data_IF_607026494555
#
_entry.id   IF_607026494555
#
_cell.length_a   1.000
_cell.length_b   1.000
_cell.length_c   1.000
_cell.angle_alpha   90.00
_cell.angle_beta   90.00
_cell.angle_gamma   90.00
#
_symmetry.space_group_name_H-M   'P 1'
#
loop_
_entity.id
_entity.type
_entity.pdbx_description
1 polymer ?
#
# COMPACT_ATOMS: atom_id res chain seq x y z
N UNK A 1 50.28 -31.66 -2.53
CA UNK A 1 51.32 -29.29 -2.37
C UNK A 1 50.20 -28.98 -2.55
N UNK A 2 49.53 -28.03 -2.04
CA UNK A 2 48.84 -26.80 -1.40
C UNK A 2 50.24 -25.73 -1.71
N UNK A 3 50.17 -24.43 -1.83
CA UNK A 3 49.05 -23.74 -2.62
C UNK A 3 49.91 -22.40 -3.43
N UNK A 4 48.95 -21.69 -3.97
CA UNK A 4 49.43 -19.95 -4.03
C UNK A 4 48.17 -19.19 -4.83
N UNK A 5 47.40 -18.65 -4.58
CA UNK A 5 47.57 -17.27 -4.18
C UNK A 5 47.05 -16.67 -5.34
N UNK A 6 45.45 -16.20 -5.59
CA UNK A 6 45.27 -14.44 -5.58
C UNK A 6 45.42 -14.23 -6.78
N UNK A 7 44.75 -13.33 -7.59
CA UNK A 7 44.68 -11.92 -7.96
C UNK A 7 43.16 -11.78 -7.99
N UNK A 8 42.19 -11.78 -7.15
CA UNK A 8 40.92 -10.99 -7.08
C UNK A 8 41.11 -9.58 -6.73
N UNK A 9 41.51 -8.68 -7.78
CA UNK A 9 41.12 -7.03 -7.61
C UNK A 9 39.92 -7.22 -6.83
N UNK A 10 39.79 -6.21 -5.54
CA UNK A 10 38.98 -5.88 -5.37
C UNK A 10 38.22 -4.34 -6.32
N UNK A 11 37.27 -5.21 -6.45
CA UNK A 11 36.14 -3.91 -7.31
C UNK A 11 35.75 -2.87 -6.82
N UNK A 12 36.10 -1.75 -6.60
CA UNK A 12 36.00 -0.55 -5.31
C UNK A 12 34.12 -0.54 -5.40
N UNK A 13 34.20 -0.39 -3.93
CA UNK A 13 32.74 0.53 -3.75
C UNK A 13 32.51 1.64 -4.63
N UNK A 14 31.07 2.11 -4.59
CA UNK A 14 30.42 3.03 -4.84
C UNK A 14 31.20 4.32 -5.40
N UNK A 15 31.09 4.72 -6.87
CA UNK A 15 31.70 5.78 -7.20
C UNK A 15 31.28 5.95 -8.35
N UNK A 16 30.08 6.65 -8.77
CA UNK A 16 29.51 7.19 -9.48
C UNK A 16 29.85 6.68 -11.30
N UNK A 17 28.85 5.53 -11.30
CA UNK A 17 29.12 5.40 -12.87
C UNK A 17 27.76 6.25 -13.90
N UNK A 18 28.30 7.27 -14.60
CA UNK A 18 28.07 8.42 -15.21
C UNK A 18 26.70 7.95 -16.17
N UNK A 19 25.30 7.23 -15.65
CA UNK A 19 24.32 6.71 -16.81
C UNK A 19 23.50 8.02 -16.45
N UNK A 20 24.20 8.95 -16.64
CA UNK A 20 22.99 10.69 -16.10
C UNK A 20 23.05 10.96 -17.25
N UNK A 21 24.05 11.15 -18.76
CA UNK A 21 24.23 12.33 -19.22
C UNK A 21 23.88 11.91 -21.09
N UNK A 22 23.40 10.75 -21.57
CA UNK A 22 23.29 10.72 -22.97
C UNK A 22 21.80 9.59 -23.12
N UNK A 23 20.79 9.68 -22.09
CA UNK A 23 19.58 9.29 -22.55
C UNK A 23 18.52 9.94 -22.04
N UNK A 24 18.40 11.50 -20.94
CA UNK A 24 17.38 11.08 -19.95
C UNK A 24 16.75 12.74 -20.12
N UNK A 25 16.67 13.06 -21.67
CA UNK A 25 15.57 14.06 -21.68
C UNK A 25 14.52 13.66 -22.95
N UNK A 26 14.92 12.88 -23.99
CA UNK A 26 13.63 12.53 -24.97
C UNK A 26 12.95 11.01 -24.31
N UNK A 27 13.21 10.73 -24.02
CA UNK A 27 12.80 8.93 -23.54
C UNK A 27 12.00 8.91 -22.25
N UNK A 28 12.41 9.68 -20.67
CA UNK A 28 11.36 10.16 -19.79
C UNK A 28 9.92 10.51 -20.56
N UNK A 29 10.21 11.50 -20.77
CA UNK A 29 8.53 11.93 -21.28
C UNK A 29 7.53 10.90 -22.27
N UNK A 30 8.28 9.78 -23.15
CA UNK A 30 7.73 8.94 -23.83
C UNK A 30 7.53 8.26 -22.96
N UNK A 31 7.75 7.53 -21.92
CA UNK A 31 7.47 6.96 -20.42
C UNK A 31 6.10 7.07 -19.78
N UNK A 32 5.85 8.42 -19.75
CA UNK A 32 4.91 8.82 -19.07
C UNK A 32 3.81 8.68 -19.91
N UNK A 33 3.66 9.43 -20.98
CA UNK A 33 2.31 9.42 -22.39
C UNK A 33 2.17 8.14 -22.05
N UNK A 34 3.16 6.97 -22.36
CA UNK A 34 2.62 5.21 -22.78
C UNK A 34 2.65 4.84 -21.25
N UNK A 35 2.63 5.38 -20.25
CA UNK A 35 2.29 4.50 -19.10
C UNK A 35 0.55 5.30 -18.58
N UNK A 36 0.81 6.30 -19.01
CA UNK A 36 -0.69 7.34 -19.12
C UNK A 36 -1.76 6.17 -19.75
N UNK A 37 -1.11 5.94 -21.08
CA UNK A 37 -2.12 5.65 -21.94
C UNK A 37 -2.53 4.16 -21.40
N UNK A 38 -1.45 3.62 -20.84
CA UNK A 38 -1.36 1.74 -20.77
C UNK A 38 -2.53 2.08 -19.40
N UNK A 39 -2.48 2.55 -18.37
CA UNK A 39 -3.64 2.85 -17.45
C UNK A 39 -4.76 3.40 -17.86
N UNK A 40 -4.67 4.14 -18.48
CA UNK A 40 -6.29 4.87 -19.22
C UNK A 40 -6.91 3.51 -19.83
N UNK A 41 -6.32 2.74 -20.56
CA UNK A 41 -6.53 1.54 -21.28
C UNK A 41 -7.07 0.10 -20.70
N UNK A 42 -6.35 -0.16 -19.26
CA UNK A 42 -6.57 -0.97 -18.33
C UNK A 42 -7.97 -0.52 -17.65
N UNK A 43 -8.12 0.76 -17.40
CA UNK A 43 -8.99 1.38 -16.29
C UNK A 43 -10.61 0.91 -17.11
N UNK A 44 -10.46 1.67 -18.40
CA UNK A 44 -11.10 1.63 -19.12
C UNK A 44 -12.05 0.11 -19.39
N UNK A 45 -11.02 -0.72 -19.47
CA UNK A 45 -10.87 -2.26 -19.62
C UNK A 45 -11.94 -2.94 -18.63
N UNK A 46 -11.76 -2.39 -17.06
CA UNK A 46 -11.82 -2.53 -15.81
C UNK A 46 -13.43 -1.82 -15.91
N UNK A 47 -13.81 -0.03 -16.17
CA UNK A 47 -15.10 -0.18 -16.19
C UNK A 47 -15.61 -0.28 -17.41
N UNK A 48 -15.36 -1.05 -18.00
CA UNK A 48 -16.20 -1.84 -19.60
C UNK A 48 -16.16 -3.24 -18.94
N UNK A 49 -15.56 -3.73 -18.12
CA UNK A 49 -15.98 -5.19 -17.73
C UNK A 49 -16.81 -5.11 -16.57
N UNK A 50 -16.95 -3.76 -15.69
CA UNK A 50 -18.03 -3.72 -14.72
C UNK A 50 -18.74 -3.44 -15.49
N UNK A 51 -19.16 -3.03 -16.82
CA UNK A 51 -20.33 -2.91 -17.81
C UNK A 51 -20.91 -4.06 -18.98
N UNK A 52 -20.23 -5.48 -18.29
CA UNK A 52 -21.20 -6.45 -18.68
C UNK A 52 -22.28 -6.75 -18.20
N UNK A 53 -23.20 -5.69 -17.30
CA UNK A 53 -24.22 -5.82 -17.61
C UNK A 53 -25.30 -5.18 -18.66
N UNK A 54 -26.44 -6.22 -19.00
CA UNK A 54 -26.48 -5.97 -20.57
C UNK A 54 -26.81 -4.38 -20.98
N UNK A 55 -26.86 -3.90 -22.19
CA UNK A 55 -26.87 -2.44 -22.51
C UNK A 55 -28.33 -2.33 -22.33
N UNK A 56 -29.58 -3.09 -22.58
CA UNK A 56 -30.41 -2.61 -22.14
C UNK A 56 -31.00 -2.18 -20.75
N UNK A 57 -30.29 -2.87 -20.08
CA UNK A 57 -30.22 -1.97 -18.36
C UNK A 57 -29.50 -0.63 -18.33
N UNK A 58 -28.69 -0.38 -19.39
CA UNK A 58 -28.12 1.10 -19.18
C UNK A 58 -29.03 2.42 -19.27
N UNK A 59 -30.47 2.29 -19.71
CA UNK A 59 -31.24 3.07 -20.28
C UNK A 59 -32.08 3.80 -18.69
N UNK A 60 -31.76 3.01 -17.78
CA UNK A 60 -32.33 3.50 -16.43
C UNK A 60 -31.44 4.20 -15.56
N UNK A 61 -30.33 4.16 -16.25
CA UNK A 61 -29.07 5.26 -15.01
C UNK A 61 -29.10 6.47 -15.77
N UNK A 62 -30.46 7.03 -15.84
CA UNK A 62 -30.61 8.52 -15.88
C UNK A 62 -30.22 8.75 -14.23
N UNK A 63 -29.17 9.91 -14.00
CA UNK A 63 -28.38 9.65 -12.82
C UNK A 63 -29.56 9.49 -11.53
N UNK A 64 -28.72 8.30 -10.67
CA UNK A 64 -29.03 7.96 -9.32
C UNK A 64 -29.29 9.42 -8.39
N UNK A 65 -30.10 10.40 -9.04
CA UNK A 65 -30.07 11.54 -7.70
C UNK A 65 -30.53 10.94 -6.40
N UNK A 66 -29.87 11.00 -5.73
CA UNK A 66 -29.51 10.51 -4.28
C UNK A 66 -30.48 11.99 -3.78
N UNK A 67 -31.57 11.80 -3.02
CA UNK A 67 -32.64 12.55 -2.16
C UNK A 67 -31.76 12.99 -0.91
N UNK A 68 -32.05 14.34 -0.72
CA UNK A 68 -31.20 15.23 0.37
C UNK A 68 -30.81 14.02 1.47
N UNK A 69 -31.78 13.38 2.45
CA UNK A 69 -31.88 12.54 3.70
C UNK A 69 -30.60 11.44 2.93
N UNK A 70 -30.51 10.67 1.77
CA UNK A 70 -29.92 9.49 1.56
C UNK A 70 -28.30 9.99 1.39
N UNK A 71 -27.91 10.72 0.43
CA UNK A 71 -27.12 11.76 0.55
C UNK A 71 -26.35 11.96 2.06
N UNK A 72 -27.20 12.51 3.01
CA UNK A 72 -26.62 12.84 4.33
C UNK A 72 -26.37 11.70 5.21
N UNK A 73 -26.84 10.56 4.51
CA UNK A 73 -26.61 9.01 5.47
C UNK A 73 -25.07 8.99 4.53
N UNK A 74 -25.03 8.89 3.63
CA UNK A 74 -23.60 8.63 3.41
C UNK A 74 -22.59 9.10 3.56
N UNK A 75 -22.69 10.72 3.62
CA UNK A 75 -21.72 11.13 4.62
C UNK A 75 -21.39 11.58 5.32
N UNK A 76 -22.66 11.17 6.38
CA UNK A 76 -22.53 10.98 7.81
C UNK A 76 -21.74 9.48 8.14
N UNK A 77 -22.17 8.59 7.91
CA UNK A 77 -21.26 7.30 7.42
C UNK A 77 -19.98 7.33 6.98
N UNK A 78 -19.82 7.97 6.14
CA UNK A 78 -17.88 8.13 5.73
C UNK A 78 -17.84 8.90 7.00
N UNK A 79 -18.02 10.16 7.44
CA UNK A 79 -16.91 10.66 8.43
C UNK A 79 -17.15 10.02 9.44
N UNK A 80 -18.04 9.46 10.32
CA UNK A 80 -18.34 8.71 11.58
C UNK A 80 -17.49 7.25 11.17
N UNK A 81 -17.41 6.44 10.42
CA UNK A 81 -17.12 5.44 10.39
C UNK A 81 -15.80 4.88 8.89
N UNK A 82 -15.85 5.55 7.90
CA UNK A 82 -15.20 5.66 7.08
C UNK A 82 -13.77 6.11 7.45
N UNK A 83 -13.84 7.12 7.31
CA UNK A 83 -12.50 8.33 7.49
C UNK A 83 -11.67 7.39 8.57
N UNK A 84 -12.14 6.55 9.76
CA UNK A 84 -10.99 6.23 10.70
C UNK A 84 -10.15 4.75 10.34
N UNK A 85 -11.38 4.13 9.38
CA UNK A 85 -10.55 3.30 8.70
C UNK A 85 -9.77 3.05 7.53
N UNK A 86 -9.54 4.46 6.64
CA UNK A 86 -9.08 4.60 5.52
C UNK A 86 -7.58 5.15 5.92
N UNK A 87 -7.39 6.07 7.15
CA UNK A 87 -6.13 6.33 8.25
C UNK A 87 -6.12 6.24 9.21
N UNK A 88 -5.03 6.10 9.54
CA UNK A 88 -4.80 5.85 11.25
C UNK A 88 -4.54 7.76 11.76
N UNK A 89 -4.74 8.87 11.23
CA UNK A 89 -4.62 10.10 11.88
C UNK A 89 -5.66 10.50 12.65
N UNK A 90 -5.51 11.32 13.49
CA UNK A 90 -6.59 11.53 14.32
C UNK A 90 -7.10 13.21 13.38
N UNK A 91 -6.30 13.62 12.79
CA UNK A 91 -6.52 14.85 11.70
C UNK A 91 -6.36 14.86 10.20
N UNK A 92 -7.06 13.61 9.47
CA UNK A 92 -6.41 13.14 8.44
C UNK A 92 -6.66 14.20 7.43
N UNK A 93 -5.90 14.76 6.59
CA UNK A 93 -5.84 16.21 5.54
C UNK A 93 -6.66 15.79 4.33
N UNK A 94 -6.96 14.65 4.39
CA UNK A 94 -7.74 13.82 3.15
C UNK A 94 -9.21 14.68 2.37
N UNK A 95 -10.11 14.84 3.90
CA UNK A 95 -11.27 15.12 3.81
C UNK A 95 -11.13 16.99 3.22
N UNK A 96 -10.10 17.82 3.57
CA UNK A 96 -9.73 19.15 3.56
C UNK A 96 -9.54 19.06 2.09
N UNK A 97 -8.16 17.86 1.67
CA UNK A 97 -7.72 18.16 0.57
C UNK A 97 -8.60 17.87 -0.55
N UNK A 98 -9.43 17.14 -0.23
CA UNK A 98 -10.95 16.91 -1.46
C UNK A 98 -11.47 17.62 -2.25
N UNK A 99 -12.00 18.59 -0.84
CA UNK A 99 -13.34 20.22 -0.70
C UNK A 99 -12.32 21.32 -1.39
N UNK A 100 -11.06 21.08 -1.07
CA UNK A 100 -9.99 21.83 -1.36
C UNK A 100 -9.35 21.89 -2.83
N UNK A 101 -9.30 20.76 -3.10
CA UNK A 101 -8.83 20.73 -4.86
C UNK A 101 -9.52 20.08 -5.52
N UNK A 102 -10.60 19.65 -5.08
CA UNK A 102 -11.64 19.00 -5.90
C UNK A 102 -13.09 19.76 -6.52
N UNK A 103 -13.70 19.62 -7.21
CA UNK A 103 -15.07 20.27 -7.77
C UNK A 103 -16.41 19.29 -6.74
N UNK A 104 -16.56 20.18 -6.20
CA UNK A 104 -17.98 19.41 -4.92
C UNK A 104 -18.76 18.43 -5.66
N UNK A 105 -19.04 18.35 -6.81
CA UNK A 105 -19.43 17.11 -7.06
C UNK A 105 -18.73 16.00 -7.15
N UNK A 106 -17.36 16.47 -7.79
CA UNK A 106 -16.41 14.86 -7.64
C UNK A 106 -15.56 14.54 -6.08
N UNK A 107 -15.64 15.75 -5.00
CA UNK A 107 -15.58 15.13 -3.70
C UNK A 107 -16.44 14.33 -3.29
N UNK A 108 -18.10 14.79 -3.35
CA UNK A 108 -19.17 14.11 -2.86
C UNK A 108 -19.22 12.90 -3.83
N UNK A 109 -18.66 12.69 -4.85
CA UNK A 109 -18.59 11.14 -5.48
C UNK A 109 -17.67 10.39 -4.50
N UNK A 110 -16.33 10.97 -4.32
CA UNK A 110 -15.67 10.27 -3.37
C UNK A 110 -16.36 9.99 -2.19
N UNK A 111 -17.22 10.50 -1.37
CA UNK A 111 -17.59 10.10 -0.16
C UNK A 111 -18.51 9.26 -0.04
N UNK A 112 -19.15 9.36 -1.44
CA UNK A 112 -20.41 8.41 -1.08
C UNK A 112 -19.90 7.02 -1.97
N UNK A 113 -18.90 7.07 -2.53
CA UNK A 113 -18.30 5.51 -2.82
C UNK A 113 -18.16 4.79 -2.05
N UNK A 114 -16.81 5.35 -1.40
CA UNK A 114 -16.22 4.74 -0.28
C UNK A 114 -17.69 4.79 0.49
N UNK A 115 -18.54 5.17 0.92
CA UNK A 115 -19.52 5.13 2.48
C UNK A 115 -20.03 3.93 2.02
N UNK A 116 -20.91 3.26 0.54
CA UNK A 116 -21.54 2.74 0.30
C UNK A 116 -21.02 1.73 -0.43
N UNK A 117 -19.88 1.25 -0.50
CA UNK A 117 -19.05 0.18 -0.63
C UNK A 117 -18.88 -0.33 1.23
N UNK A 118 -18.86 0.77 1.98
CA UNK A 118 -18.72 0.03 3.55
C UNK A 118 -20.01 -0.20 4.18
N UNK A 119 -20.89 0.21 3.97
CA UNK A 119 -22.24 0.04 4.11
C UNK A 119 -22.52 -1.44 3.42
N UNK A 120 -22.00 -1.88 2.36
CA UNK A 120 -22.54 -3.23 1.71
C UNK A 120 -21.46 -4.42 2.21
N UNK A 121 -20.77 -3.70 2.97
CA UNK A 121 -19.72 -4.72 3.46
C UNK A 121 -20.08 -5.17 4.65
N UNK A 122 -20.73 -4.24 5.71
CA UNK A 122 -21.25 -4.53 6.61
C UNK A 122 -22.63 -5.39 7.10
N UNK A 123 -23.14 -5.40 5.64
CA UNK A 123 -24.34 -6.21 5.74
C UNK A 123 -25.54 -4.96 5.97
N UNK A 124 -25.47 -3.68 6.01
CA UNK A 124 -26.00 -2.79 6.73
C UNK A 124 -27.42 -2.91 6.30
N UNK A 125 -27.70 -3.22 4.54
CA UNK A 125 -29.39 -4.04 4.24
C UNK A 125 -28.91 -4.91 3.36
N UNK A 126 -29.65 -5.86 2.86
CA UNK A 126 -29.80 -7.01 1.68
C UNK A 126 -29.65 -6.25 0.51
N UNK A 127 -29.49 -5.30 0.32
CA UNK A 127 -29.33 -4.50 -0.99
C UNK A 127 -28.47 -4.45 -2.24
N UNK A 128 -28.00 -4.95 -3.32
CA UNK A 128 -27.16 -5.00 -4.38
C UNK A 128 -27.07 -3.30 -4.61
N UNK A 129 -28.11 -2.75 -4.56
CA UNK A 129 -28.11 -1.16 -4.54
C UNK A 129 -27.02 -0.49 -4.38
N UNK A 130 -26.53 -0.92 -2.69
CA UNK A 130 -25.34 0.03 -2.32
C UNK A 130 -23.71 -0.54 -2.99
N UNK A 131 -23.68 -1.60 -3.35
CA UNK A 131 -22.91 -2.23 -4.58
C UNK A 131 -22.90 -1.40 -5.81
N UNK A 132 -24.41 -1.39 -6.42
CA UNK A 132 -24.33 -0.42 -7.50
C UNK A 132 -24.24 1.06 -7.33
N UNK A 133 -24.52 1.92 -6.19
CA UNK A 133 -24.56 3.02 -6.40
C UNK A 133 -22.78 3.31 -6.00
N UNK A 134 -21.91 2.43 -5.47
CA UNK A 134 -20.42 2.26 -5.05
C UNK A 134 -20.08 2.27 -6.18
N UNK A 135 -20.24 1.66 -7.20
CA UNK A 135 -19.62 1.17 -8.70
C UNK A 135 -20.12 2.42 -9.49
N UNK A 136 -21.38 3.16 -9.40
CA UNK A 136 -21.47 4.29 -10.26
C UNK A 136 -20.61 5.58 -9.61
N UNK A 137 -20.69 5.83 -7.98
CA UNK A 137 -19.81 7.17 -8.22
C UNK A 137 -18.46 6.55 -8.45
N UNK A 138 -17.41 5.94 -8.18
CA UNK A 138 -16.62 5.04 -8.40
C UNK A 138 -16.06 5.57 -9.99
N UNK A 139 -16.84 5.04 -10.75
CA UNK A 139 -16.90 5.37 -11.90
C UNK A 139 -17.06 6.92 -12.47
N UNK A 140 -17.49 7.87 -11.73
CA UNK A 140 -17.45 9.09 -12.09
C UNK A 140 -15.69 9.66 -11.47
N UNK A 141 -15.30 9.64 -10.42
CA UNK A 141 -14.24 9.35 -9.77
C UNK A 141 -13.30 8.94 -10.64
N UNK A 142 -13.46 7.87 -11.35
CA UNK A 142 -12.23 7.47 -12.01
C UNK A 142 -12.54 8.25 -13.48
N UNK A 143 -13.71 8.56 -13.98
CA UNK A 143 -13.54 9.45 -15.38
C UNK A 143 -13.19 10.79 -14.96
N UNK A 144 -12.78 11.38 -14.16
CA UNK A 144 -12.95 12.63 -13.78
C UNK A 144 -11.45 12.45 -13.88
N UNK A 145 -10.60 11.28 -12.96
CA UNK A 145 -8.93 11.57 -12.86
C UNK A 145 -8.38 11.03 -14.27
N UNK A 146 -8.91 10.25 -15.27
CA UNK A 146 -9.08 10.06 -16.61
C UNK A 146 -8.74 11.64 -17.40
N UNK A 147 -9.67 12.01 -17.28
CA UNK A 147 -9.83 13.46 -17.77
C UNK A 147 -9.21 14.25 -16.95
N UNK A 148 -8.15 14.03 -16.18
CA UNK A 148 -7.47 15.01 -15.63
C UNK A 148 -5.55 14.52 -15.52
N UNK A 149 -5.62 13.30 -16.10
CA UNK A 149 -4.17 13.05 -16.88
C UNK A 149 -4.39 13.21 -18.23
N UNK A 150 -5.95 13.00 -18.99
CA UNK A 150 -5.44 13.17 -20.58
C UNK A 150 -5.13 14.64 -20.62
N UNK A 151 -5.50 15.44 -19.59
CA UNK A 151 -5.55 17.03 -20.51
C UNK A 151 -4.29 17.46 -20.06
N UNK A 152 -3.70 16.88 -19.01
CA UNK A 152 -2.53 17.14 -18.09
C UNK A 152 -1.61 16.89 -18.90
N UNK A 153 -1.90 16.18 -19.94
CA UNK A 153 -0.27 15.42 -20.82
C UNK A 153 -0.51 16.10 -22.47
N UNK A 154 -2.00 16.36 -23.15
CA UNK A 154 -1.79 16.67 -24.07
C UNK A 154 -1.83 18.31 -24.01
N UNK A 155 -2.14 19.19 -23.24
CA UNK A 155 -1.63 20.76 -23.55
C UNK A 155 -0.34 21.22 -23.51
N UNK A 156 0.38 20.90 -22.80
CA UNK A 156 1.64 21.58 -22.65
C UNK A 156 2.67 21.36 -23.48
N UNK A 157 2.89 21.45 -24.79
CA UNK A 157 4.12 20.66 -25.62
C UNK A 157 5.14 21.90 -25.37
N UNK A 158 4.74 23.32 -24.67
CA UNK A 158 5.68 24.55 -24.88
C UNK A 158 6.33 25.01 -23.25
N UNK A 159 5.40 24.45 -22.33
CA UNK A 159 5.84 25.15 -20.94
C UNK A 159 5.03 24.11 -20.06
N UNK A 160 5.87 22.72 -19.67
CA UNK A 160 6.00 21.37 -19.33
C UNK A 160 6.36 21.52 -17.36
N UNK A 161 5.29 22.26 -16.79
CA UNK A 161 4.66 21.99 -15.67
C UNK A 161 3.57 21.47 -14.96
N UNK A 162 3.44 20.21 -15.03
CA UNK A 162 2.27 19.52 -14.03
C UNK A 162 2.08 20.98 -13.07
N UNK A 163 0.82 21.22 -12.41
CA UNK A 163 0.40 22.20 -11.79
C UNK A 163 0.36 21.51 -10.24
N UNK A 164 1.04 22.35 -9.32
CA UNK A 164 0.55 21.47 -7.68
C UNK A 164 -0.84 21.32 -7.49
N UNK A 165 -1.80 22.10 -7.96
CA UNK A 165 -3.06 21.69 -7.76
C UNK A 165 -3.40 20.50 -8.64
N UNK A 166 -3.12 20.28 -9.87
CA UNK A 166 -3.21 19.13 -10.88
C UNK A 166 -2.76 17.53 -10.12
N UNK A 167 -1.63 17.90 -9.48
CA UNK A 167 -1.15 17.05 -8.72
C UNK A 167 -1.82 16.49 -7.51
N UNK A 168 -2.04 17.51 -6.80
CA UNK A 168 -2.90 16.92 -5.88
C UNK A 168 -4.06 16.38 -6.02
N UNK A 169 -4.91 16.83 -7.29
CA UNK A 169 -6.06 16.08 -7.55
C UNK A 169 -6.13 14.58 -7.62
N UNK A 170 -5.00 14.73 -8.88
CA UNK A 170 -4.48 13.18 -9.39
C UNK A 170 -4.44 12.29 -8.22
N UNK A 171 -3.39 12.50 -7.15
CA UNK A 171 -3.20 11.84 -6.28
C UNK A 171 -4.66 11.64 -5.37
N UNK A 172 -5.00 12.89 -5.24
CA UNK A 172 -6.25 12.00 -3.97
C UNK A 172 -7.42 11.26 -4.45
N UNK A 173 -7.99 11.56 -6.32
CA UNK A 173 -9.23 10.96 -7.03
C UNK A 173 -8.17 8.96 -6.94
N UNK A 174 -6.54 8.96 -7.18
CA UNK A 174 -5.93 7.72 -7.08
C UNK A 174 -6.14 7.00 -6.01
N UNK A 175 -5.97 7.83 -4.98
CA UNK A 175 -5.98 7.46 -3.00
C UNK A 175 -6.97 6.98 -2.76
N UNK A 176 -8.36 7.40 -3.35
CA UNK A 176 -9.77 7.24 -3.07
C UNK A 176 -10.10 5.78 -4.23
N UNK A 177 -9.14 5.58 -5.44
CA UNK A 177 -9.69 4.11 -6.22
C UNK A 177 -9.18 3.03 -5.20
N UNK A 178 -7.48 3.37 -4.63
CA UNK A 178 -6.65 2.67 -4.00
C UNK A 178 -8.13 1.87 -2.47
N UNK A 179 -8.55 2.86 -2.00
CA UNK A 179 -9.42 2.97 -0.44
C UNK A 179 -10.40 2.04 -0.96
N UNK A 180 -11.13 2.55 -2.20
CA UNK A 180 -12.35 1.81 -2.77
C UNK A 180 -12.50 0.55 -3.23
N UNK A 181 -10.82 -0.17 -3.11
CA UNK A 181 -10.45 -1.39 -3.54
C UNK A 181 -9.93 -2.04 -2.27
N UNK A 182 -9.65 -1.44 -1.16
CA UNK A 182 -9.20 -2.17 -0.05
C UNK A 182 -10.58 -2.78 1.00
N UNK A 183 -11.57 -1.59 0.39
CA UNK A 183 -13.22 -1.90 1.72
C UNK A 183 -13.68 -2.81 0.27
N UNK A 184 -13.69 -3.09 -0.78
CA UNK A 184 -14.16 -4.17 -1.80
C UNK A 184 -13.53 -5.26 -1.67
N UNK A 185 -12.49 -5.62 -1.76
CA UNK A 185 -11.71 -7.32 -1.55
C UNK A 185 -10.24 -7.28 -1.03
N UNK A 186 -9.68 -5.58 -1.46
CA UNK A 186 -7.84 -5.71 -1.86
C UNK A 186 -7.57 -6.09 -2.25
N UNK A 187 -8.14 -6.46 -3.63
CA UNK A 187 -7.16 -7.09 -5.16
C UNK A 187 -7.70 -6.17 -6.12
N UNK A 188 -6.60 -5.60 -6.77
CA UNK A 188 -6.54 -4.85 -8.45
C UNK A 188 -5.79 -4.96 -9.23
N UNK A 189 -6.14 -5.00 -10.59
CA UNK A 189 -5.37 -5.26 -11.87
C UNK A 189 -4.69 -4.01 -12.40
N UNK A 190 -4.76 -2.70 -11.71
CA UNK A 190 -4.60 -1.66 -12.22
C UNK A 190 -3.46 -0.88 -11.06
N UNK A 191 -3.21 -1.02 -10.26
CA UNK A 191 -2.52 -0.82 -8.57
C UNK A 191 -1.43 -0.15 -8.87
N UNK A 192 -0.51 -1.59 -9.55
CA UNK A 192 0.67 -1.41 -9.90
C UNK A 192 1.07 -0.35 -10.85
N UNK A 193 0.25 0.18 -12.12
CA UNK A 193 0.48 1.17 -12.91
C UNK A 193 -0.09 2.50 -12.39
N UNK A 194 -1.03 2.60 -10.91
CA UNK A 194 -1.13 4.11 -10.63
C UNK A 194 0.40 4.38 -9.34
N UNK A 195 0.56 2.98 -8.58
CA UNK A 195 1.95 3.29 -8.33
C UNK A 195 3.17 3.97 -9.16
N UNK A 196 3.27 3.21 -10.29
CA UNK A 196 4.17 3.46 -11.35
C UNK A 196 3.87 4.66 -12.10
N UNK A 197 2.46 5.34 -12.13
CA UNK A 197 2.15 6.96 -12.41
C UNK A 197 2.69 7.70 -11.28
N UNK A 198 2.23 7.25 -10.20
CA UNK A 198 2.63 8.04 -8.83
C UNK A 198 3.84 8.15 -9.11
N UNK A 199 5.18 7.11 -9.20
CA UNK A 199 6.72 7.34 -8.91
C UNK A 199 7.11 8.81 -9.92
N UNK A 200 6.09 7.96 -11.00
CA UNK A 200 6.64 8.99 -12.32
C UNK A 200 6.23 10.69 -12.30
N UNK A 201 5.12 10.94 -11.83
CA UNK A 201 5.11 12.79 -11.47
C UNK A 201 5.81 12.75 -10.60
N UNK A 202 6.48 12.22 -9.35
CA UNK A 202 6.95 12.57 -8.39
C UNK A 202 8.88 13.12 -8.57
N UNK A 203 9.22 12.02 -9.49
CA UNK A 203 10.61 11.91 -9.64
C UNK A 203 10.60 12.97 -11.24
N UNK A 204 10.14 12.74 -11.76
CA UNK A 204 9.97 14.13 -13.29
C UNK A 204 9.72 15.56 -12.39
N UNK A 205 9.00 15.92 -11.47
CA UNK A 205 8.13 17.60 -10.58
C UNK A 205 8.95 17.97 -9.75
N UNK A 206 9.73 16.88 -9.11
CA UNK A 206 10.52 17.52 -7.47
C UNK A 206 12.21 17.23 -8.09
N UNK A 207 12.37 16.71 -9.00
CA UNK A 207 13.92 16.33 -9.37
C UNK A 207 14.51 15.47 -8.03
N UNK A 208 14.01 14.78 -7.17
CA UNK A 208 14.32 13.76 -6.62
C UNK A 208 15.24 12.76 -6.82
N UNK A 209 16.56 13.34 -6.61
CA UNK A 209 17.55 12.11 -6.92
C UNK A 209 18.17 11.53 -5.44
N UNK A 210 17.62 12.44 -4.70
CA UNK A 210 18.21 11.86 -2.88
C UNK A 210 17.14 12.84 -2.27
N UNK A 211 15.93 13.32 -2.26
CA UNK A 211 15.75 13.88 -0.61
C UNK A 211 14.29 14.06 -0.63
N UNK A 212 13.75 13.85 0.41
CA UNK A 212 11.90 13.94 0.62
C UNK A 212 11.59 15.71 -0.29
N UNK A 213 10.90 15.53 -0.91
CA UNK A 213 10.36 17.21 -1.51
C UNK A 213 10.34 17.93 -0.90
N UNK A 214 10.73 19.41 -0.92
CA UNK A 214 10.54 20.29 -0.33
C UNK A 214 9.02 21.20 -0.48
N UNK A 215 8.21 19.87 -0.16
CA UNK A 215 6.48 20.33 -0.48
C UNK A 215 6.63 21.15 1.07
N UNK A 216 6.52 22.22 0.64
CA UNK A 216 5.80 23.07 2.14
C UNK A 216 4.76 22.92 2.25
N UNK A 217 4.14 22.30 1.05
CA UNK A 217 2.56 21.70 1.57
C UNK A 217 2.28 20.11 2.38
N UNK A 218 2.19 20.19 3.70
CA UNK A 218 2.34 19.37 4.88
C UNK A 218 1.13 18.26 4.18
N UNK A 219 -0.22 18.61 3.56
CA UNK A 219 -0.91 18.20 2.92
C UNK A 219 -0.29 16.87 1.82
N UNK A 220 0.24 17.70 0.57
CA UNK A 220 0.73 16.41 -0.38
C UNK A 220 1.90 15.61 0.03
N UNK A 221 2.47 16.12 1.10
CA UNK A 221 3.46 14.79 2.36
C UNK A 221 2.57 14.32 2.42
N UNK A 222 1.74 14.51 3.17
CA UNK A 222 0.98 13.14 3.57
C UNK A 222 0.45 12.13 2.23
N UNK A 223 0.20 12.31 1.58
CA UNK A 223 -0.35 12.00 0.13
C UNK A 223 1.10 10.59 -0.56
N UNK A 224 2.11 11.56 -0.24
CA UNK A 224 3.18 10.76 -0.94
C UNK A 224 3.89 9.53 0.31
N UNK A 225 3.86 10.04 1.75
CA UNK A 225 4.28 8.70 2.69
C UNK A 225 2.96 7.77 2.58
N UNK A 226 2.00 7.90 2.51
CA UNK A 226 0.60 7.16 2.52
C UNK A 226 0.88 5.98 0.94
N UNK A 227 0.95 6.68 -0.28
CA UNK A 227 1.36 5.98 -1.10
C UNK A 227 2.31 5.35 -1.29
N UNK A 228 3.53 5.24 -1.18
CA UNK A 228 4.74 4.86 -0.94
C UNK A 228 4.59 3.90 -0.18
N UNK A 229 4.06 3.64 1.10
CA UNK A 229 4.35 3.11 1.99
C UNK A 229 3.04 1.89 1.25
N UNK A 230 2.15 1.62 0.81
CA UNK A 230 1.28 1.10 -0.01
C UNK A 230 1.87 0.25 -1.07
N UNK A 231 2.52 0.99 -2.42
CA UNK A 231 3.33 0.72 -2.78
C UNK A 231 4.46 -0.48 -2.53
N UNK A 232 5.09 0.00 -0.92
CA UNK A 232 6.01 -1.31 -1.07
C UNK A 232 5.56 -2.23 -0.23
N UNK A 233 4.41 -2.11 0.59
CA UNK A 233 4.10 -3.12 0.67
C UNK A 233 3.50 -4.33 0.01
N UNK A 234 2.96 -3.76 -1.36
CA UNK A 234 2.13 -4.36 -2.39
C UNK A 234 3.23 -5.25 -3.19
N UNK A 235 4.70 -4.24 -2.93
CA UNK A 235 6.18 -5.16 -3.60
C UNK A 235 6.45 -5.74 -2.91
N UNK A 236 6.43 -6.36 -1.80
CA UNK A 236 6.83 -6.60 -0.92
C UNK A 236 6.03 -8.46 -1.02
N UNK A 237 4.79 -8.53 -1.18
CA UNK A 237 4.06 -9.46 -1.19
C UNK A 237 3.44 -9.85 -2.61
N UNK A 238 3.95 -9.35 -3.72
CA UNK A 238 3.92 -9.52 -4.96
C UNK A 238 4.93 -10.62 -5.57
N UNK A 239 4.43 -11.75 -6.11
CA UNK A 239 4.99 -12.79 -6.40
C UNK A 239 6.05 -12.74 -7.52
N UNK A 240 6.03 -11.72 -8.40
CA UNK A 240 6.91 -11.28 -9.59
C UNK A 240 8.38 -11.01 -8.76
N UNK A 241 8.26 -10.55 -7.37
CA UNK A 241 9.44 -9.51 -6.62
C UNK A 241 9.55 -8.47 -7.52
N UNK A 242 8.50 -7.94 -7.70
CA UNK A 242 8.67 -6.00 -8.55
C UNK A 242 9.19 -5.17 -7.48
N UNK A 243 10.04 -4.32 -7.87
CA UNK A 243 10.73 -3.20 -6.95
C UNK A 243 9.18 -2.43 -6.88
N UNK A 244 9.46 -1.63 -5.54
CA UNK A 244 8.61 -0.20 -5.43
C UNK A 244 9.21 0.94 -6.24
N UNK A 245 7.93 1.16 -6.75
CA UNK A 245 8.35 2.53 -7.57
C UNK A 245 8.84 3.71 -6.75
N UNK A 246 8.24 3.88 -5.22
CA UNK A 246 8.45 4.98 -4.17
C UNK A 246 10.17 4.58 -3.88
N UNK A 247 10.40 5.49 -3.16
CA UNK A 247 12.07 5.63 -2.69
C UNK A 247 11.97 6.16 -1.10
N UNK A 248 13.43 5.47 -0.58
CA UNK A 248 12.93 5.21 1.00
C UNK A 248 12.72 6.53 1.51
N UNK A 249 13.33 8.10 1.07
CA UNK A 249 13.24 9.10 1.43
C UNK A 249 11.54 9.33 1.88
N UNK A 250 11.30 9.03 0.75
CA UNK A 250 9.33 9.22 0.98
C UNK A 250 8.65 8.71 1.98
N UNK A 251 9.60 7.82 2.75
CA UNK A 251 8.84 7.24 4.06
C UNK A 251 8.29 8.13 5.34
N UNK A 252 9.18 9.46 5.01
CA UNK A 252 8.84 10.93 6.07
C UNK A 252 10.27 10.10 6.98
N UNK A 253 10.73 10.86 8.03
CA UNK A 253 11.85 10.64 9.07
C UNK A 253 10.65 11.09 10.34
N UNK A 254 11.50 10.28 11.49
CA UNK A 254 11.32 10.12 12.49
C UNK A 254 10.76 11.57 13.29
N UNK A 255 11.24 12.37 13.03
CA UNK A 255 11.52 14.35 13.20
C UNK A 255 10.13 14.69 12.58
N UNK A 256 9.46 14.14 11.48
CA UNK A 256 8.70 14.85 11.06
C UNK A 256 7.39 14.60 11.58
N UNK A 257 6.19 15.57 11.15
CA UNK A 257 4.81 15.65 11.46
C UNK A 257 3.99 14.86 10.97
N UNK A 258 4.40 13.69 9.69
CA UNK A 258 4.11 13.14 9.12
C UNK A 258 4.97 12.22 8.47
N UNK A 259 5.02 11.04 8.97
CA UNK A 259 5.40 10.11 8.84
C UNK A 259 4.76 8.13 8.53
N UNK A 260 5.48 7.36 8.76
CA UNK A 260 4.73 5.91 8.63
C UNK A 260 4.49 5.59 10.25
N UNK A 261 5.19 5.80 11.12
CA UNK A 261 4.87 5.83 12.51
C UNK A 261 3.73 6.45 13.18
N UNK A 262 3.28 7.82 12.43
CA UNK A 262 2.02 8.45 13.06
C UNK A 262 0.91 8.09 12.20
N UNK A 263 1.27 7.31 10.99
CA UNK A 263 0.12 6.86 10.10
C UNK A 263 -0.35 5.39 10.22
N UNK A 264 0.68 4.68 10.67
CA UNK A 264 0.61 2.88 10.73
C UNK A 264 1.42 2.29 11.92
N UNK A 265 1.94 3.05 12.64
CA UNK A 265 2.83 2.98 13.56
C UNK A 265 3.93 2.03 13.45
N UNK A 266 4.21 2.02 12.20
CA UNK A 266 5.64 1.17 11.84
C UNK A 266 6.71 2.71 11.72
N UNK A 267 7.93 2.76 12.05
CA UNK A 267 8.74 3.26 12.02
C UNK A 267 9.52 3.66 10.63
N UNK A 268 10.07 4.54 9.80
CA UNK A 268 9.90 5.26 8.71
C UNK A 268 11.44 3.88 8.53
N UNK A 269 12.46 3.66 9.24
CA UNK A 269 13.77 3.02 9.35
C UNK A 269 13.33 1.25 8.92
N UNK A 270 12.39 0.99 9.79
CA UNK A 270 11.66 -0.35 8.97
C UNK A 270 11.02 -0.49 8.02
N UNK A 271 10.61 0.58 7.42
CA UNK A 271 10.11 0.43 5.97
C UNK A 271 11.46 0.63 4.65
N UNK A 272 11.97 1.29 5.06
CA UNK A 272 13.65 1.52 4.88
C UNK A 272 14.35 0.07 4.11
N UNK A 273 14.16 -1.02 5.47
CA UNK A 273 14.23 -2.09 5.39
C UNK A 273 13.55 -2.98 5.03
N UNK A 274 12.25 -2.84 4.74
CA UNK A 274 11.51 -3.47 3.69
C UNK A 274 11.61 -3.22 2.27
N UNK A 275 11.57 -2.17 2.08
CA UNK A 275 12.37 -1.74 0.57
C UNK A 275 13.20 -2.44 0.31
N UNK A 276 14.75 -2.81 0.60
CA UNK A 276 16.25 -3.06 0.65
C UNK A 276 15.56 -5.08 0.79
N UNK A 277 14.48 -5.37 1.30
CA UNK A 277 13.97 -6.61 1.38
C UNK A 277 13.60 -6.83 -0.16
N UNK A 278 12.74 -6.10 -0.40
CA UNK A 278 12.29 -6.13 -1.91
C UNK A 278 13.13 -6.19 -2.83
N UNK A 279 14.32 -5.58 -2.98
CA UNK A 279 15.66 -4.99 -3.33
C UNK A 279 16.16 -6.55 -3.42
N UNK A 280 16.43 -6.86 -2.51
CA UNK A 280 17.30 -8.69 -2.29
C UNK A 280 16.44 -9.66 -2.50
N UNK A 281 15.02 -9.46 -2.42
CA UNK A 281 14.05 -10.82 -3.20
C UNK A 281 14.32 -10.59 -5.02
N UNK A 282 14.18 -9.42 -5.27
CA UNK A 282 14.26 -9.51 -6.61
C UNK A 282 16.02 -9.49 -7.39
N UNK A 283 16.39 -9.64 -5.99
CA UNK A 283 17.90 -9.64 -7.43
C UNK A 283 18.06 -11.32 -6.88
N UNK A 284 17.65 -12.04 -6.20
CA UNK A 284 17.54 -13.49 -5.62
C UNK A 284 16.67 -14.09 -6.40
N UNK A 285 15.55 -13.48 -7.61
CA UNK A 285 14.84 -13.63 -8.84
C UNK A 285 15.45 -14.12 -9.68
N UNK A 286 16.37 -13.16 -10.15
CA UNK A 286 17.59 -12.52 -10.87
C UNK A 286 18.34 -13.43 -11.30
N UNK A 287 18.78 -14.60 -10.23
CA UNK A 287 20.08 -15.09 -10.25
C UNK A 287 21.25 -14.71 -9.10
N UNK A 288 20.94 -14.05 -8.38
CA UNK A 288 21.77 -13.50 -7.67
C UNK A 288 21.86 -14.43 -6.39
N UNK A 289 23.04 -15.25 -5.66
CA UNK A 289 23.04 -16.14 -5.09
C UNK A 289 22.50 -15.56 -3.52
N UNK A 290 21.69 -16.85 -2.86
CA UNK A 290 21.42 -15.80 -1.37
C UNK A 290 23.07 -15.46 -0.45
N UNK A 291 24.01 -16.44 -0.31
CA UNK A 291 25.14 -15.99 0.21
C UNK A 291 25.77 -14.66 0.15
N UNK A 292 25.36 -14.16 -0.71
CA UNK A 292 26.00 -12.82 -1.49
C UNK A 292 25.26 -11.62 -0.78
N UNK A 293 24.44 -11.52 0.05
CA UNK A 293 23.53 -10.56 1.54
C UNK A 293 23.90 -11.62 2.31
N UNK A 294 24.96 -12.13 2.79
CA UNK A 294 24.63 -12.55 4.53
C UNK A 294 25.23 -11.47 5.02
N UNK A 295 26.07 -10.66 4.55
CA UNK A 295 27.16 -9.57 5.50
C UNK A 295 25.81 -8.59 5.97
N UNK A 296 25.08 -8.07 4.22
CA UNK A 296 23.56 -7.06 4.70
C UNK A 296 22.73 -7.72 5.36
N UNK A 297 22.59 -8.83 5.59
CA UNK A 297 21.57 -9.52 6.42
C UNK A 297 21.74 -9.47 7.96
N UNK A 298 23.05 -9.86 7.98
CA UNK A 298 23.19 -9.60 9.34
C UNK A 298 23.09 -7.81 9.54
N UNK A 299 23.19 -7.08 8.97
CA UNK A 299 23.13 -5.36 9.48
C UNK A 299 22.02 -5.13 9.89
N UNK A 300 20.90 -5.04 8.40
CA UNK A 300 19.45 -5.41 8.37
C UNK A 300 18.93 -5.75 9.82
N UNK A 301 19.21 -7.56 10.29
CA UNK A 301 18.68 -7.98 11.64
C UNK A 301 19.22 -7.17 12.62
N UNK A 302 20.24 -6.41 12.59
CA UNK A 302 20.38 -5.61 14.00
C UNK A 302 19.64 -4.20 14.01
N UNK A 303 19.69 -3.94 12.63
CA UNK A 303 18.77 -2.59 12.33
C UNK A 303 17.07 -2.65 12.32
N UNK A 304 16.60 -3.78 12.15
CA UNK A 304 15.55 -4.75 13.05
C UNK A 304 15.24 -4.51 14.28
N UNK A 305 16.30 -5.44 14.98
CA UNK A 305 15.75 -5.16 16.57
C UNK A 305 16.27 -3.86 17.25
N UNK A 306 17.17 -2.85 16.49
CA UNK A 306 16.70 -1.43 17.47
C UNK A 306 15.35 -0.68 17.27
N UNK A 307 13.78 -0.81 16.34
CA UNK A 307 12.66 -0.85 16.52
C UNK A 307 12.78 0.21 17.79
N UNK A 308 12.87 -0.27 18.89
CA UNK A 308 12.55 0.56 19.77
C UNK A 308 13.50 2.49 20.02
N UNK A 309 14.71 2.40 19.19
CA UNK A 309 15.52 3.71 19.36
C UNK A 309 14.60 4.49 18.18
N UNK A 310 13.59 4.27 17.27
CA UNK A 310 12.97 4.89 16.32
C UNK A 310 11.43 5.43 16.91
N UNK A 311 11.50 4.63 17.78
CA UNK A 311 10.40 5.24 18.59
C UNK A 311 10.35 6.09 19.65
N UNK A 312 9.71 7.54 19.74
CA UNK A 312 9.95 8.61 20.49
C UNK A 312 8.80 8.76 21.34
N UNK A 313 8.75 8.91 22.56
CA UNK A 313 7.86 9.40 23.15
C UNK A 313 7.61 10.99 23.20
N UNK A 314 6.17 11.06 22.36
CA UNK A 314 5.73 12.09 21.90
C UNK A 314 4.39 12.44 22.96
N UNK A 315 4.93 13.18 23.89
CA UNK A 315 3.80 13.78 25.15
C UNK A 315 2.78 13.08 25.52
N UNK A 316 2.42 11.68 25.00
CA UNK A 316 1.40 10.74 25.83
C UNK A 316 2.01 9.38 26.19
N UNK A 317 2.79 8.73 27.57
CA UNK A 317 2.70 7.73 27.79
C UNK A 317 2.33 6.42 27.25
N UNK A 318 1.09 6.51 27.35
CA UNK A 318 -0.04 5.32 26.40
C UNK A 318 0.02 5.40 25.32
N UNK A 319 0.20 7.01 24.25
CA UNK A 319 0.35 6.52 22.94
C UNK A 319 1.33 6.11 23.01
N UNK A 320 2.62 6.42 23.43
CA UNK A 320 4.23 5.66 23.11
C UNK A 320 3.98 4.28 23.66
N UNK A 321 3.13 3.87 24.74
CA UNK A 321 3.67 2.40 24.61
C UNK A 321 2.75 1.36 23.31
N UNK A 322 1.86 2.06 22.88
CA UNK A 322 1.18 1.58 21.76
C UNK A 322 1.91 1.60 20.84
N UNK A 323 2.37 2.75 20.39
CA UNK A 323 3.67 2.99 19.18
C UNK A 323 4.49 2.06 19.23
N UNK A 324 5.19 1.80 20.66
CA UNK A 324 6.48 1.08 20.47
C UNK A 324 5.85 -0.60 20.15
N UNK A 325 4.47 -1.04 20.92
CA UNK A 325 4.58 -2.22 20.41
C UNK A 325 3.53 -2.49 19.15
N UNK A 326 3.43 -1.61 18.19
CA UNK A 326 2.90 -1.40 16.82
C UNK A 326 4.46 -1.65 16.39
N UNK A 327 5.51 -0.71 16.50
CA UNK A 327 7.06 -1.33 15.89
C UNK A 327 7.45 -2.01 15.79
N UNK A 328 6.96 -2.98 16.82
CA UNK A 328 7.36 -4.69 17.33
C UNK A 328 7.04 -5.24 16.45
N UNK A 329 5.64 -4.97 16.36
CA UNK A 329 5.00 -6.20 15.54
C UNK A 329 5.25 -5.67 13.85
N UNK A 330 5.87 -4.65 13.52
CA UNK A 330 6.22 -4.59 12.30
C UNK A 330 7.70 -4.63 12.19
N UNK A 331 8.49 -4.72 13.26
CA UNK A 331 10.11 -5.22 13.16
C UNK A 331 10.13 -6.96 13.13
N UNK A 332 9.14 -7.44 14.23
CA UNK A 332 8.85 -9.39 13.92
C UNK A 332 8.65 -9.24 12.38
N UNK A 333 7.35 -9.07 11.59
CA UNK A 333 7.35 -8.98 10.49
C UNK A 333 8.22 -9.24 9.31
N UNK A 334 8.65 -7.81 9.58
CA UNK A 334 10.12 -7.83 8.74
C UNK A 334 11.22 -8.36 8.89
N UNK A 335 11.52 -9.28 10.45
CA UNK A 335 12.29 -10.07 10.39
C UNK A 335 12.20 -11.22 9.66
N UNK A 336 10.40 -12.00 10.26
CA UNK A 336 10.36 -13.34 9.45
C UNK A 336 10.13 -13.21 8.05
N UNK A 337 9.66 -12.14 7.55
CA UNK A 337 10.17 -12.13 5.79
C UNK A 337 11.65 -11.68 5.61
N UNK A 338 12.52 -11.40 5.80
CA UNK A 338 13.72 -11.11 6.06
C UNK A 338 14.43 -13.14 6.01
N UNK A 339 13.90 -13.57 6.73
CA UNK A 339 14.25 -15.06 7.09
C UNK A 339 13.88 -15.73 5.80
N UNK A 340 12.98 -15.45 5.69
CA UNK A 340 12.11 -16.14 4.28
C UNK A 340 12.75 -16.24 2.86
N UNK A 341 12.78 -14.82 2.94
CA UNK A 341 13.81 -14.26 1.53
C UNK A 341 15.69 -15.13 1.41
N UNK A 342 15.83 -14.93 2.74
CA UNK A 342 17.22 -15.32 2.96
C UNK A 342 17.61 -16.93 2.91
N UNK A 343 16.31 -17.49 3.16
CA UNK A 343 16.39 -18.99 3.90
C UNK A 343 17.89 -19.48 5.13
N UNK A 344 17.76 -18.65 5.84
CA UNK A 344 19.20 -19.34 6.68
C UNK A 344 19.10 -20.70 7.35
N UNK A 345 19.97 -21.62 7.74
CA UNK A 345 19.62 -22.90 8.03
C UNK A 345 18.65 -23.48 9.47
N UNK A 346 18.54 -22.41 10.21
CA UNK A 346 18.31 -22.45 11.58
C UNK A 346 17.04 -21.27 11.37
N UNK A 347 16.37 -20.65 9.80
CA UNK A 347 15.33 -19.90 9.86
C UNK A 347 13.83 -20.53 10.42
N UNK A 348 13.68 -21.94 10.24
CA UNK A 348 12.71 -22.25 11.17
C UNK A 348 11.94 -22.20 12.56
N UNK A 349 12.90 -22.19 13.12
CA UNK A 349 12.79 -22.56 14.59
C UNK A 349 12.26 -21.37 15.31
N UNK A 350 13.55 -20.26 14.34
CA UNK A 350 13.50 -18.99 14.78
C UNK A 350 11.79 -17.80 14.44
N UNK A 351 11.46 -18.29 13.38
CA UNK A 351 9.97 -17.83 12.17
C UNK A 351 9.40 -18.41 13.65
N UNK A 352 9.44 -19.61 13.92
CA UNK A 352 8.23 -20.06 15.10
C UNK A 352 7.69 -19.65 16.45
N UNK A 353 9.28 -19.16 17.07
CA UNK A 353 9.52 -18.41 17.85
C UNK A 353 9.09 -16.59 17.87
N UNK A 354 9.21 -16.07 16.71
CA UNK A 354 8.79 -14.78 16.37
C UNK A 354 7.21 -14.64 16.01
N UNK A 355 6.33 -15.90 15.29
CA UNK A 355 4.93 -16.00 15.21
C UNK A 355 4.26 -15.85 16.84
N UNK A 356 5.35 -16.72 17.89
CA UNK A 356 4.56 -16.68 19.09
C UNK A 356 4.69 -15.52 19.92
N UNK A 357 5.83 -14.52 19.48
CA UNK A 357 5.78 -12.97 20.42
C UNK A 357 5.18 -12.01 19.51
N UNK A 358 4.69 -12.28 18.13
CA UNK A 358 3.72 -11.74 17.63
C UNK A 358 2.49 -11.74 18.10
N UNK A 359 1.87 -12.64 17.97
CA UNK A 359 0.57 -13.13 18.38
C UNK A 359 -0.11 -12.81 19.99
N UNK A 360 1.28 -12.88 21.05
CA UNK A 360 1.25 -12.24 22.55
C UNK A 360 1.40 -11.15 22.58
N UNK A 361 2.15 -10.42 21.31
CA UNK A 361 2.46 -8.40 21.63
C UNK A 361 1.03 -7.90 21.08
N UNK A 362 0.12 -8.44 19.76
CA UNK A 362 -0.78 -8.16 19.18
C UNK A 362 -2.11 -8.07 19.74
N UNK A 363 -2.00 -9.46 20.60
CA UNK A 363 -3.51 -9.81 21.17
C UNK A 363 -3.69 -8.72 23.07
N UNK A 364 -2.35 -8.32 23.27
CA UNK A 364 -2.76 -7.53 23.78
C UNK A 364 -2.23 -5.37 23.99
N UNK A 365 -2.83 -5.23 22.49
CA UNK A 365 -3.44 -4.45 22.09
C UNK A 365 -5.25 -4.04 21.76
N UNK A 366 -5.15 -2.47 21.96
CA UNK A 366 -6.48 -2.43 22.17
C UNK A 366 -6.94 -2.30 20.45
N UNK A 367 -8.47 -3.36 19.90
CA UNK A 367 -8.13 -3.20 18.00
C UNK A 367 -9.13 -1.70 18.25
N UNK A 368 -9.44 -1.10 19.03
CA UNK A 368 -10.51 0.16 18.52
C UNK A 368 -9.35 1.39 18.64
N UNK A 369 -7.91 0.91 18.46
CA UNK A 369 -7.01 1.96 18.03
C UNK A 369 -6.75 2.32 16.98
N UNK A 370 -6.98 3.32 16.45
CA UNK A 370 -6.71 3.52 14.65
C UNK A 370 -5.75 2.62 13.96
N UNK A 371 -4.21 2.75 14.90
CA UNK A 371 -3.05 2.55 14.37
C UNK A 371 -3.07 1.03 14.71
N UNK A 372 -3.39 0.46 15.07
CA UNK A 372 -3.56 -1.24 15.56
C UNK A 372 -4.43 -1.62 14.58
N UNK A 373 -5.28 -0.83 13.68
CA UNK A 373 -5.69 -0.99 12.61
C UNK A 373 -5.27 -1.37 11.66
N UNK A 374 -4.33 -0.78 11.28
CA UNK A 374 -2.68 -0.61 10.46
C UNK A 374 -2.00 -1.97 10.21
N UNK A 375 -2.38 -2.75 11.00
CA UNK A 375 -1.22 -3.59 11.33
C UNK A 375 -1.77 -5.34 10.22
N UNK A 376 -2.21 -4.66 9.37
CA UNK A 376 -3.03 -5.56 8.33
C UNK A 376 -1.83 -6.74 7.56
N UNK A 377 -0.51 -5.94 6.96
CA UNK A 377 0.39 -6.85 6.37
C UNK A 377 0.86 -7.55 7.86
N UNK A 378 1.49 -6.81 8.69
CA UNK A 378 1.87 -7.91 9.73
C UNK A 378 1.54 -9.23 10.32
N UNK A 379 -0.10 -9.59 10.22
CA UNK A 379 -1.18 -9.86 10.34
C UNK A 379 -1.07 -10.78 9.41
N UNK A 380 -0.84 -11.03 7.98
CA UNK A 380 -0.72 -11.54 6.70
C UNK A 380 1.05 -12.68 7.26
N UNK A 381 1.73 -11.87 7.42
CA UNK A 381 3.58 -12.53 7.44
C UNK A 381 3.02 -13.85 8.94
N UNK A 382 2.82 -13.40 9.72
CA UNK A 382 2.39 -13.86 10.76
C UNK A 382 1.60 -15.30 9.97
N UNK A 383 0.23 -14.85 9.88
CA UNK A 383 -0.68 -15.66 9.48
C UNK A 383 -0.46 -17.02 8.47
N UNK A 384 0.29 -17.03 7.25
CA UNK A 384 0.89 -17.70 6.62
C UNK A 384 2.42 -18.49 7.08
N UNK A 385 2.45 -18.00 8.52
CA UNK A 385 3.54 -18.66 9.27
C UNK A 385 3.09 -19.56 10.49
N UNK A 386 1.98 -19.56 10.28
CA UNK A 386 1.14 -20.11 11.76
C UNK A 386 0.99 -21.76 11.09
N UNK A 387 1.55 -22.92 11.86
CA UNK A 387 2.46 -24.19 11.64
C UNK A 387 0.87 -24.89 12.65
N UNK A 388 1.02 -24.29 14.06
CA UNK A 388 0.35 -25.71 14.87
C UNK A 388 -1.29 -25.07 14.78
N UNK A 389 -2.27 -25.85 15.14
CA UNK A 389 -3.40 -25.61 15.16
C UNK A 389 -4.04 -24.51 16.39
N UNK A 390 -3.49 -24.76 17.34
CA UNK A 390 -3.51 -23.43 18.81
C UNK A 390 -3.25 -22.02 17.96
N UNK A 391 -1.86 -21.79 16.99
CA UNK A 391 -1.44 -20.30 16.19
C UNK A 391 -2.54 -20.32 15.58
N UNK A 392 -2.92 -21.28 14.54
CA UNK A 392 -4.00 -20.77 13.71
C UNK A 392 -5.02 -20.38 14.29
N UNK A 393 -5.88 -20.70 15.52
CA UNK A 393 -6.98 -20.42 15.92
C UNK A 393 -6.59 -19.29 16.87
N UNK A 394 -6.10 -19.01 17.29
CA UNK A 394 -5.46 -17.80 17.52
C UNK A 394 -5.57 -16.34 16.86
N UNK A 395 -4.98 -17.07 16.05
CA UNK A 395 -4.92 -16.12 14.24
C UNK A 395 -5.94 -15.63 14.12
N UNK A 396 -6.86 -17.04 13.89
CA UNK A 396 -8.62 -16.65 13.31
C UNK A 396 -9.36 -15.89 14.38
N UNK A 397 -8.99 -15.55 15.54
CA UNK A 397 -9.53 -14.66 16.64
C UNK A 397 -9.20 -13.70 16.30
N UNK A 398 -7.86 -13.12 16.30
CA UNK A 398 -7.41 -11.68 15.83
C UNK A 398 -8.10 -10.92 14.48
N UNK A 399 -7.69 -11.70 13.45
CA UNK A 399 -8.61 -11.71 12.61
C UNK A 399 -10.07 -10.96 12.26
N UNK A 400 -10.76 -12.26 12.85
CA UNK A 400 -12.19 -11.99 13.08
C UNK A 400 -12.30 -10.53 13.98
N UNK A 401 -11.58 -10.15 14.81
CA UNK A 401 -11.55 -9.07 15.48
C UNK A 401 -11.57 -7.92 15.05
N UNK A 402 -10.31 -7.95 14.25
CA UNK A 402 -10.10 -6.52 13.04
C UNK A 402 -11.34 -6.83 12.14
N UNK A 403 -11.75 -7.84 11.65
CA UNK A 403 -12.80 -7.43 10.42
C UNK A 403 -14.12 -6.94 11.32
N UNK A 404 -14.20 -7.29 12.35
CA UNK A 404 -15.52 -6.73 13.44
C UNK A 404 -15.52 -5.16 13.63
N UNK A 405 -14.04 -4.51 13.63
CA UNK A 405 -13.71 -2.74 14.31
C UNK A 405 -13.79 -2.36 12.46
N UNK A 406 -13.55 -3.17 11.60
CA UNK A 406 -13.10 -2.32 10.21
C UNK A 406 -13.80 -2.70 9.70
N UNK A 407 -14.53 -3.79 9.11
CA UNK A 407 -15.35 -4.02 8.17
C UNK A 407 -15.13 -4.07 6.48
N UNK A 408 -13.71 -4.11 6.18
CA UNK A 408 -13.06 -4.10 4.91
C UNK A 408 -12.93 -5.17 4.31
N UNK A 409 -12.90 -5.52 2.74
CA UNK A 409 -13.10 -6.48 2.37
C UNK A 409 -11.30 -7.33 2.01
N UNK A 410 -10.12 -6.40 2.27
CA UNK A 410 -8.77 -6.78 2.14
C UNK A 410 -8.64 -7.91 3.29
N UNK A 411 -9.10 -7.96 4.94
CA UNK A 411 -9.34 -8.32 5.44
C UNK A 411 -9.71 -10.02 5.59
N UNK A 412 -11.08 -10.01 4.51
CA UNK A 412 -11.69 -10.95 4.42
C UNK A 412 -10.56 -11.76 3.60
N UNK A 413 -10.33 -10.97 1.91
CA UNK A 413 -9.39 -11.80 0.92
C UNK A 413 -8.24 -12.44 1.82
N UNK A 414 -7.40 -11.49 2.56
CA UNK A 414 -6.46 -11.84 3.80
C UNK A 414 -6.90 -13.16 4.01
N UNK A 415 -7.72 -13.08 4.81
CA UNK A 415 -8.16 -14.52 5.58
C UNK A 415 -8.28 -15.77 4.39
N UNK A 416 -8.94 -15.65 4.02
CA UNK A 416 -9.15 -16.77 2.95
C UNK A 416 -7.57 -17.16 2.10
N UNK A 417 -7.01 -16.28 1.02
CA UNK A 417 -5.60 -16.47 1.00
C UNK A 417 -5.04 -17.53 2.21
N UNK A 418 -5.21 -17.37 3.16
CA UNK A 418 -4.15 -17.82 4.34
C UNK A 418 -4.95 -19.26 4.67
N UNK A 419 -6.17 -18.99 4.91
CA UNK A 419 -7.03 -20.59 4.71
C UNK A 419 -5.84 -21.59 3.84
N UNK A 420 -6.87 -20.94 2.34
CA UNK A 420 -6.40 -22.04 1.45
C UNK A 420 -4.76 -22.38 0.97
N UNK A 421 -3.73 -21.77 1.97
CA UNK A 421 -2.36 -22.06 1.97
C UNK A 421 -2.36 -23.28 3.07
N UNK A 422 -3.33 -22.92 4.09
CA UNK A 422 -3.08 -23.89 5.37
C UNK A 422 -3.62 -25.63 4.57
N UNK A 423 -4.60 -25.07 4.13
CA UNK A 423 -5.60 -26.18 3.33
C UNK A 423 -4.86 -27.16 2.41
N UNK A 424 -4.57 -26.60 1.74
CA UNK A 424 -3.93 -27.30 0.43
C UNK A 424 -2.36 -27.70 0.74
N UNK A 425 -1.66 -27.18 1.94
CA UNK A 425 -0.52 -27.32 2.22
C UNK A 425 0.44 -26.76 1.63
N UNK A 426 0.01 -25.17 0.49
CA UNK A 426 0.96 -25.00 -0.06
C UNK A 426 1.61 -23.53 0.26
N UNK A 427 2.49 -23.04 -0.16
CA UNK A 427 3.23 -21.67 0.19
C UNK A 427 2.20 -20.37 -0.33
N UNK A 428 2.23 -20.01 0.47
CA UNK A 428 1.57 -18.25 -0.05
C UNK A 428 2.16 -18.15 -1.08
N UNK A 429 2.71 -17.63 -1.33
CA UNK A 429 3.58 -17.22 -2.40
C UNK A 429 2.76 -18.13 -3.65
N UNK A 430 2.76 -19.23 -3.78
CA UNK A 430 2.04 -19.74 -4.56
C UNK A 430 0.31 -19.99 -4.74
N UNK A 431 -0.31 -19.44 -3.79
CA UNK A 431 -1.76 -18.92 -4.07
C UNK A 431 -1.56 -17.50 -4.58
N UNK A 432 -0.49 -16.76 -4.11
CA UNK A 432 -0.57 -15.22 -4.74
C UNK A 432 0.11 -15.51 -6.57
N UNK A 433 0.78 -16.45 -6.95
CA UNK A 433 0.73 -16.60 -8.07
C UNK A 433 0.13 -17.05 -9.40
N UNK A 434 -1.02 -17.96 -8.43
CA UNK A 434 -2.57 -17.86 -9.54
C UNK A 434 -3.23 -16.63 -9.71
N UNK A 435 -3.31 -16.11 -8.16
CA UNK A 435 -3.77 -14.51 -8.74
C UNK A 435 -3.19 -13.50 -9.66
N UNK A 436 -1.90 -13.50 -9.62
CA UNK A 436 -0.82 -13.21 -10.42
C UNK A 436 -1.10 -13.64 -12.07
N UNK A 437 -1.52 -14.47 -12.35
CA UNK A 437 -1.77 -15.61 -13.73
C UNK A 437 -2.91 -14.24 -14.37
N UNK A 438 -3.74 -13.86 -13.29
CA UNK A 438 -4.84 -12.79 -14.17
C UNK A 438 -4.50 -11.29 -13.61
N UNK A 439 -3.46 -11.28 -13.68
CA UNK A 439 -2.76 -10.23 -13.26
C UNK A 439 -3.47 -8.80 -12.15
N UNK A 440 -3.81 -9.64 -11.30
CA UNK A 440 -4.39 -9.65 -9.68
C UNK A 440 -3.40 -8.97 -9.23
N UNK A 441 -3.18 -8.04 -8.45
CA UNK A 441 -2.43 -7.56 -7.04
C UNK A 441 -3.34 -7.72 -5.65
N UNK A 442 -2.71 -8.79 -5.13
CA UNK A 442 -3.19 -7.98 -3.35
C UNK A 442 -2.50 -7.35 -2.32
N UNK A 443 -2.95 -6.42 -2.34
CA UNK A 443 -2.82 -5.35 -1.16
C UNK A 443 -3.22 -5.69 0.21
N UNK A 444 -2.41 -6.16 1.05
CA UNK A 444 -2.56 -6.21 2.05
C UNK A 444 -2.60 -5.00 3.48
N UNK A 445 -2.80 -3.95 2.76
CA UNK A 445 -2.74 -2.34 3.55
C UNK A 445 -3.30 -1.99 4.84
#
# INVERSE_FOLDING_TARGET
MEPLKKNYELIPFFSDIDLKEHFAKDIEFCILDNLAADFLNQVTQQSMSINKIPFSKRSTYLGINLGYKEENMFLRHYLEQVVPIADALSNSPWKKLLLHYCDSNVARSCFIALASIHLHKIGALTSDTYYDKSLFHISNVTEHLLGHISLGFFIDSNQQVINETKCAVILLLGYTYIIFMLIDSGRSTTVRRLFAFFSCMFKEKFQIDNGFPNLYDRELKFLVVLLSWFDTISSIVSPDSRLPHCVPSWFGATDDHVSTIDMMGCPPEIFEILWNICKIKNQIKNGVPREYFENYATKLTSDIMNYRVYVRERNTHNGYIVKLKCAQCWAIATYITLLEVLKPQTSSALIHGLVHEFLDVYKGLNPHTQIVNQIVWPLFVVGYNCITASEREIWLSLIDTLYQVTHTGVIETMRSLIIESWERNVSIETVLKELMVLHIDFLPV
#
